data_IF_267314811565
#
_entry.id   IF_267314811565
#
_cell.length_a   1.000
_cell.length_b   1.000
_cell.length_c   1.000
_cell.angle_alpha   90.00
_cell.angle_beta   90.00
_cell.angle_gamma   90.00
#
_symmetry.space_group_name_H-M   'P 1'
#
loop_
_entity.id
_entity.type
_entity.pdbx_description
1 polymer ?
#
# COMPACT_ATOMS: atom_id res chain seq x y z
N UNK A 1 12.71 4.04 10.66
CA UNK A 1 12.02 5.38 11.54
C UNK A 1 10.31 4.81 12.03
N UNK A 2 10.61 4.30 12.85
CA UNK A 2 8.74 3.54 13.36
C UNK A 2 7.64 4.70 13.38
N UNK A 3 7.54 5.71 13.74
CA UNK A 3 6.86 6.83 14.04
C UNK A 3 6.92 7.55 13.28
N UNK A 4 7.79 8.04 11.98
CA UNK A 4 7.28 9.24 10.92
C UNK A 4 6.91 8.91 9.82
N UNK A 5 5.78 8.20 9.65
CA UNK A 5 5.11 7.72 8.85
C UNK A 5 3.68 7.82 9.78
N UNK A 6 2.29 8.47 8.81
CA UNK A 6 1.38 8.30 9.14
C UNK A 6 0.44 7.03 8.88
N UNK A 7 0.91 6.65 7.70
CA UNK A 7 0.66 4.82 7.30
C UNK A 7 1.72 3.79 7.88
N UNK A 8 0.61 2.77 7.71
CA UNK A 8 1.64 1.93 8.20
C UNK A 8 1.63 0.86 7.03
N UNK A 9 2.46 -0.65 6.97
CA UNK A 9 2.80 -1.16 6.28
C UNK A 9 1.49 -1.84 5.07
N UNK A 10 0.34 -2.15 5.86
CA UNK A 10 -0.45 -2.47 4.98
C UNK A 10 -1.19 -1.58 4.68
N UNK A 11 -1.19 -0.67 4.56
CA UNK A 11 -1.90 0.66 3.78
C UNK A 11 -0.71 0.25 1.99
N UNK A 12 1.09 0.00 1.85
CA UNK A 12 1.66 -0.35 1.18
C UNK A 12 1.60 -1.46 0.71
N UNK A 13 0.71 -2.67 1.36
CA UNK A 13 0.72 -3.95 0.85
C UNK A 13 -0.78 -3.82 0.05
N UNK A 14 -1.83 -3.37 0.18
CA UNK A 14 -3.26 -2.38 -0.56
C UNK A 14 -2.45 -1.79 -1.92
N UNK A 15 -1.92 -1.11 -1.78
CA UNK A 15 -1.27 -0.15 -2.84
C UNK A 15 -0.89 -1.08 -3.80
N UNK A 16 0.42 -2.29 -3.32
CA UNK A 16 0.87 -2.94 -4.37
C UNK A 16 -0.04 -4.08 -4.84
N UNK A 17 -1.12 -4.39 -4.14
CA UNK A 17 -2.37 -5.32 -4.54
C UNK A 17 -3.06 -4.97 -5.48
N UNK A 18 -3.32 -3.36 -5.48
CA UNK A 18 -4.06 -2.73 -6.33
C UNK A 18 -3.57 -2.34 -7.91
N UNK A 19 -2.03 -2.28 -7.45
CA UNK A 19 -1.77 -2.09 -8.92
C UNK A 19 -1.27 -3.19 -9.56
N UNK A 20 -1.64 -4.22 -9.45
CA UNK A 20 -1.56 -5.74 -10.28
C UNK A 20 -3.06 -5.92 -10.45
N UNK A 21 -4.14 -5.84 -9.17
CA UNK A 21 -5.21 -6.40 -9.73
C UNK A 21 -6.18 -5.73 -10.79
N UNK A 22 -5.66 -4.66 -11.10
CA UNK A 22 -6.39 -3.51 -12.40
C UNK A 22 -7.85 -3.36 -11.87
N UNK A 23 -8.38 -3.69 -10.53
CA UNK A 23 -9.49 -3.45 -10.20
C UNK A 23 -10.17 -1.51 -9.99
N UNK A 24 -9.00 -0.95 -10.01
CA UNK A 24 -9.07 0.50 -9.57
C UNK A 24 -8.42 1.37 -11.02
N UNK A 25 -8.51 2.27 -11.73
CA UNK A 25 -8.33 3.47 -12.58
C UNK A 25 -7.38 3.84 -11.64
N UNK A 26 -6.75 4.12 -10.63
CA UNK A 26 -5.65 4.85 -9.78
C UNK A 26 -4.47 4.57 -11.12
N UNK A 27 -3.88 3.59 -11.36
CA UNK A 27 -3.02 3.17 -11.89
C UNK A 27 -3.01 2.46 -12.96
N UNK A 28 -3.68 2.77 -13.94
CA UNK A 28 -4.35 1.83 -15.30
C UNK A 28 -3.21 3.46 -16.08
N UNK A 29 -3.16 2.90 -17.35
CA UNK A 29 -2.26 3.83 -18.53
C UNK A 29 -1.08 4.50 -18.01
N UNK A 30 -0.34 5.16 -19.33
CA UNK A 30 1.07 5.29 -18.74
C UNK A 30 1.35 6.64 -19.02
N UNK A 31 0.40 7.84 -18.78
CA UNK A 31 -0.04 8.91 -18.51
C UNK A 31 -0.85 9.72 -19.22
N UNK A 32 -0.77 10.84 -18.20
CA UNK A 32 -2.40 11.43 -17.41
C UNK A 32 -2.54 11.74 -18.68
N UNK A 33 -2.22 12.34 -19.90
CA UNK A 33 -3.00 12.39 -21.07
C UNK A 33 -3.80 11.98 -21.60
N UNK A 34 -3.24 10.23 -21.51
CA UNK A 34 -4.37 9.00 -22.01
C UNK A 34 -5.45 8.84 -21.14
N UNK A 35 -5.31 9.54 -19.87
CA UNK A 35 -6.04 9.06 -18.53
C UNK A 35 -7.11 9.90 -18.85
N UNK A 36 -7.28 10.91 -19.28
CA UNK A 36 -8.19 12.19 -19.73
C UNK A 36 -8.78 12.09 -20.88
N UNK A 37 -7.85 11.72 -21.98
CA UNK A 37 -8.45 11.44 -23.24
C UNK A 37 -9.39 9.99 -23.06
N UNK A 38 -9.23 9.19 -22.28
CA UNK A 38 -9.78 7.87 -21.86
C UNK A 38 -11.06 7.80 -20.93
N UNK A 39 -11.33 9.26 -20.37
CA UNK A 39 -11.93 9.73 -18.91
C UNK A 39 -12.09 8.53 -18.03
N UNK A 40 -10.54 7.90 -17.70
CA UNK A 40 -10.85 6.78 -16.82
C UNK A 40 -11.60 7.22 -15.17
N UNK A 41 -11.82 8.44 -14.98
CA UNK A 41 -11.71 8.77 -13.53
C UNK A 41 -14.02 8.86 -13.76
N UNK A 42 -14.47 8.76 -14.88
CA UNK A 42 -15.65 8.84 -15.22
C UNK A 42 -16.05 7.13 -15.16
N UNK A 43 -15.58 6.42 -15.83
CA UNK A 43 -15.69 4.96 -16.30
C UNK A 43 -15.14 4.27 -15.18
N UNK A 44 -14.16 4.18 -14.16
CA UNK A 44 -13.86 3.60 -12.73
C UNK A 44 -13.30 4.37 -11.70
N UNK A 45 -13.73 3.82 -10.80
CA UNK A 45 -13.84 4.26 -9.14
C UNK A 45 -11.93 4.04 -8.96
N UNK A 46 -11.70 5.21 -8.55
CA UNK A 46 -10.17 5.53 -7.41
C UNK A 46 -9.86 4.38 -6.38
N UNK A 47 -8.87 3.70 -6.82
CA UNK A 47 -8.19 2.99 -5.45
C UNK A 47 -8.67 3.35 -4.08
N UNK A 48 -7.77 4.79 -3.76
CA UNK A 48 -8.63 5.82 -2.96
C UNK A 48 -9.72 5.92 -2.37
N UNK A 49 -10.42 5.75 -2.95
CA UNK A 49 -12.02 5.97 -2.10
C UNK A 49 -12.22 4.58 -1.15
N UNK A 50 -11.71 3.40 -1.69
CA UNK A 50 -12.34 2.47 -0.45
C UNK A 50 -11.10 3.00 0.79
N UNK A 51 -10.26 3.06 0.04
CA UNK A 51 -9.06 3.22 1.56
C UNK A 51 -9.18 4.33 2.26
N UNK A 52 -9.54 5.61 1.97
CA UNK A 52 -10.09 6.78 2.67
C UNK A 52 -11.32 6.36 3.51
N UNK A 53 -11.82 5.35 3.35
CA UNK A 53 -13.23 5.11 3.62
C UNK A 53 -13.03 4.14 4.99
N UNK A 54 -12.04 3.18 5.12
CA UNK A 54 -11.16 2.34 5.85
C UNK A 54 -10.26 3.01 6.07
N UNK A 55 -9.46 4.46 6.72
CA UNK A 55 -8.45 5.29 6.89
C UNK A 55 -7.93 4.69 8.21
N UNK A 56 -9.05 4.60 9.26
CA UNK A 56 -8.17 4.23 10.11
C UNK A 56 -7.59 2.31 10.60
N UNK A 57 -7.45 1.91 9.58
CA UNK A 57 -6.88 0.27 9.26
C UNK A 57 -5.42 0.29 8.98
N UNK A 58 -5.12 1.66 7.84
CA UNK A 58 -3.99 2.19 7.96
C UNK A 58 -3.06 2.92 8.50
N UNK A 59 -3.52 3.83 9.37
CA UNK A 59 -3.14 4.77 10.56
C UNK A 59 -2.15 3.83 10.92
N UNK A 60 -0.83 4.37 11.12
CA UNK A 60 0.13 4.39 12.50
C UNK A 60 -0.16 4.64 13.95
N UNK A 61 -0.43 3.78 14.98
CA UNK A 61 -0.91 4.31 16.26
C UNK A 61 0.44 4.52 16.93
N UNK A 62 2.00 4.70 16.19
CA UNK A 62 2.85 5.72 17.41
C UNK A 62 3.16 6.61 16.31
N UNK A 63 2.31 7.10 15.13
CA UNK A 63 2.68 8.30 14.35
C UNK A 63 2.94 9.47 15.10
N UNK A 64 4.19 10.00 14.97
CA UNK A 64 4.24 11.28 15.73
C UNK A 64 4.17 12.67 14.65
N UNK A 65 3.52 13.83 14.72
CA UNK A 65 3.52 14.76 14.03
C UNK A 65 4.50 16.09 14.06
N UNK A 66 4.97 16.12 14.86
CA UNK A 66 5.83 16.93 14.68
C UNK A 66 7.34 16.44 14.84
N UNK A 67 7.70 15.40 13.99
CA UNK A 67 9.22 15.20 13.45
C UNK A 67 9.50 16.29 12.32
N UNK A 68 9.93 17.80 12.77
CA UNK A 68 10.89 18.71 11.59
C UNK A 68 11.71 18.24 11.36
N UNK A 69 12.37 16.71 11.50
CA UNK A 69 13.71 16.41 11.56
C UNK A 69 13.57 16.04 9.87
N UNK A 70 14.75 15.78 9.04
CA UNK A 70 15.16 15.59 7.93
C UNK A 70 15.47 13.93 8.26
N UNK A 71 14.82 13.21 7.42
CA UNK A 71 14.66 11.87 7.47
C UNK A 71 16.03 11.41 6.76
N UNK A 72 17.43 11.09 7.26
CA UNK A 72 18.15 10.40 6.44
C UNK A 72 18.55 9.19 7.07
N UNK A 73 18.10 8.14 5.88
CA UNK A 73 18.47 6.72 5.90
C UNK A 73 19.56 5.99 6.00
N UNK A 74 19.60 5.00 7.00
CA UNK A 74 20.99 4.20 6.35
C UNK A 74 20.96 3.00 5.48
N UNK A 75 21.86 3.82 4.38
CA UNK A 75 21.59 3.21 2.52
C UNK A 75 22.66 1.93 2.64
N UNK A 76 23.35 1.38 4.00
CA UNK A 76 24.33 0.02 4.13
C UNK A 76 22.87 -1.03 3.57
N UNK A 77 23.90 -1.98 3.05
CA UNK A 77 22.90 -3.56 2.73
C UNK A 77 22.73 -4.00 3.87
N UNK A 78 23.38 -3.80 5.34
CA UNK A 78 22.60 -4.31 6.87
C UNK A 78 21.92 -4.10 7.14
N UNK A 79 21.18 -3.09 6.38
CA UNK A 79 20.17 -2.02 7.45
C UNK A 79 18.86 -2.22 6.18
N UNK A 80 19.15 -3.02 5.17
CA UNK A 80 18.26 -2.92 4.07
C UNK A 80 17.59 -4.50 4.30
N UNK A 81 16.48 -4.52 4.69
CA UNK A 81 15.76 -6.08 5.07
C UNK A 81 14.63 -6.29 4.09
N UNK A 82 14.70 -7.83 3.63
CA UNK A 82 13.67 -8.56 3.14
C UNK A 82 12.57 -8.23 3.44
N UNK A 83 11.29 -7.63 3.03
CA UNK A 83 10.18 -7.05 3.20
C UNK A 83 9.21 -8.28 2.90
N UNK A 84 9.28 -9.43 4.09
CA UNK A 84 9.14 -10.56 4.31
C UNK A 84 7.22 -11.10 4.07
N UNK A 85 6.54 -9.63 4.70
CA UNK A 85 5.38 -9.59 4.76
C UNK A 85 4.59 -9.60 3.34
N UNK A 86 5.23 -9.22 2.49
CA UNK A 86 4.89 -8.47 0.93
C UNK A 86 5.37 -10.01 0.13
N UNK A 87 6.57 -10.29 0.30
CA UNK A 87 7.41 -11.05 -0.84
C UNK A 87 6.94 -12.70 -0.28
N UNK A 88 7.02 -13.16 1.05
CA UNK A 88 6.78 -14.36 1.56
C UNK A 88 5.23 -14.72 1.77
N UNK A 89 4.72 -14.04 1.71
CA UNK A 89 2.96 -13.82 1.72
C UNK A 89 2.57 -15.49 1.39
N UNK A 90 2.97 -15.66 0.00
CA UNK A 90 2.46 -17.17 -0.16
C UNK A 90 3.23 -18.56 -0.13
N UNK A 91 4.71 -17.92 0.74
CA UNK A 91 5.16 -19.51 1.01
C UNK A 91 4.00 -20.21 2.15
N UNK A 92 4.66 -21.15 2.13
CA UNK A 92 3.76 -22.32 3.00
C UNK A 92 4.47 -22.44 4.01
N UNK A 93 3.98 -22.51 5.37
CA UNK A 93 4.33 -22.05 7.11
C UNK A 93 4.69 -20.91 7.20
N UNK A 94 5.02 -19.76 6.32
CA UNK A 94 5.13 -18.57 6.69
C UNK A 94 3.45 -17.99 7.07
N UNK A 95 3.59 -17.39 8.32
CA UNK A 95 2.47 -16.50 9.24
C UNK A 95 2.82 -15.08 9.04
N UNK A 96 2.64 -14.65 8.43
CA UNK A 96 2.02 -12.97 8.12
C UNK A 96 1.13 -12.63 9.01
N UNK A 97 2.03 -12.11 10.01
CA UNK A 97 1.31 -11.33 11.16
C UNK A 97 0.00 -10.29 10.59
N UNK A 98 -0.09 -10.04 8.94
CA UNK A 98 -1.47 -9.13 8.68
C UNK A 98 -2.41 -10.23 8.22
N UNK A 99 -2.52 -11.03 8.38
CA UNK A 99 -3.62 -12.24 7.66
C UNK A 99 -4.56 -12.67 8.91
N UNK A 100 -5.14 -11.57 9.25
CA UNK A 100 -6.80 -12.26 9.76
C UNK A 100 -8.00 -11.08 9.19
N UNK A 101 -8.11 -11.32 7.70
CA UNK A 101 -9.51 -12.13 7.47
C UNK A 101 -9.95 -11.84 5.87
N UNK A 102 -10.70 -12.96 5.48
CA UNK A 102 -11.40 -13.13 4.71
C UNK A 102 -10.06 -13.07 2.83
N UNK A 103 -9.79 -14.65 2.61
CA UNK A 103 -9.74 -15.13 1.37
C UNK A 103 -10.59 -15.28 0.75
N UNK A 104 -10.78 -14.22 0.19
CA UNK A 104 -11.87 -14.10 -0.96
C UNK A 104 -11.77 -14.74 -2.19
N UNK A 105 -11.81 -16.00 -2.39
CA UNK A 105 -11.25 -17.01 -3.30
C UNK A 105 -12.27 -16.18 -4.43
N UNK A 106 -11.86 -15.49 -5.38
CA UNK A 106 -12.80 -15.17 -6.89
C UNK A 106 -12.00 -16.78 -7.79
N UNK A 107 -12.44 -17.61 -7.57
CA UNK A 107 -12.58 -18.27 -9.18
C UNK A 107 -13.66 -18.07 -9.32
#
# INVERSE_FOLDING_TARGET
FPSAFEFNEKLLITIADNLYSCQYGTFLLNSDKLRNDMKISEHTMSAWTPILRERSLYLNPFYTEKSDKVLIPNNSSRHIKLWKNYYCRYMPGYRSTLVKKKQIFFC
#
